data_IF_978451601590
#
_entry.id   IF_978451601590
#
_cell.length_a   1.000
_cell.length_b   1.000
_cell.length_c   1.000
_cell.angle_alpha   90.00
_cell.angle_beta   90.00
_cell.angle_gamma   90.00
#
_symmetry.space_group_name_H-M   'P 1'
#
loop_
_entity.id
_entity.type
_entity.pdbx_description
1 polymer ?
#
# COMPACT_ATOMS: atom_id res chain seq x y z
N UNK A 1 -11.87 -15.07 23.37
CA UNK A 1 -12.33 -14.07 22.57
C UNK A 1 -11.87 -14.70 21.51
N UNK A 2 -13.37 -15.45 20.56
CA UNK A 2 -13.38 -16.22 19.34
C UNK A 2 -12.99 -15.30 18.41
N UNK A 3 -12.21 -16.11 17.47
CA UNK A 3 -11.92 -15.65 16.00
C UNK A 3 -12.98 -15.35 15.05
N UNK A 4 -13.90 -16.30 15.71
CA UNK A 4 -15.33 -15.88 14.60
C UNK A 4 -16.04 -14.06 14.81
N UNK A 5 -15.98 -13.57 15.95
CA UNK A 5 -15.87 -12.13 16.59
C UNK A 5 -14.75 -11.29 15.99
N UNK A 6 -13.97 -11.86 15.76
CA UNK A 6 -12.74 -10.80 15.03
C UNK A 6 -13.16 -10.76 13.25
N UNK A 7 -13.67 -12.09 13.16
CA UNK A 7 -14.51 -12.06 11.73
C UNK A 7 -15.65 -10.65 11.59
N UNK A 8 -16.22 -10.86 12.15
CA UNK A 8 -17.26 -10.27 12.49
C UNK A 8 -16.75 -8.81 12.55
N UNK A 9 -16.35 -7.53 12.83
CA UNK A 9 -16.15 -6.66 12.98
C UNK A 9 -15.20 -6.16 12.08
N UNK A 10 -14.59 -6.91 10.89
CA UNK A 10 -13.89 -6.61 9.82
C UNK A 10 -14.79 -6.59 8.75
N UNK A 11 -15.93 -6.85 8.51
CA UNK A 11 -17.28 -7.34 7.60
C UNK A 11 -18.00 -5.85 8.33
N UNK A 12 -18.21 -5.12 8.71
CA UNK A 12 -19.16 -3.83 9.12
C UNK A 12 -18.49 -2.63 8.95
N UNK A 13 -17.06 -2.48 8.53
CA UNK A 13 -16.70 -0.88 7.93
C UNK A 13 -16.26 -1.47 6.63
N UNK A 14 -16.67 -1.29 5.56
CA UNK A 14 -16.28 -0.71 4.11
C UNK A 14 -15.27 0.52 5.02
N UNK A 15 -13.98 0.03 4.55
CA UNK A 15 -12.93 1.26 4.71
C UNK A 15 -13.26 2.74 3.75
N UNK A 16 -13.89 3.79 4.23
CA UNK A 16 -13.94 4.56 3.05
C UNK A 16 -12.71 4.73 2.05
N UNK A 17 -11.65 4.28 2.46
CA UNK A 17 -10.46 3.83 1.22
C UNK A 17 -10.27 2.82 1.28
N UNK A 18 -10.45 2.10 0.11
CA UNK A 18 -10.18 0.23 0.13
C UNK A 18 -8.54 0.32 -0.46
N UNK A 19 -7.63 -0.49 0.24
CA UNK A 19 -6.40 -0.66 -0.26
C UNK A 19 -6.19 -0.94 -1.60
N UNK A 20 -5.46 -0.85 -2.23
CA UNK A 20 -4.63 -0.26 -3.81
C UNK A 20 -4.62 -2.45 -3.78
N UNK A 21 -5.16 -2.94 -4.75
CA UNK A 21 -5.10 -4.63 -4.82
C UNK A 21 -3.89 -4.59 -5.49
N UNK A 22 -2.97 -6.32 -5.55
CA UNK A 22 -1.99 -6.27 -6.13
C UNK A 22 -2.21 -6.27 -7.09
N UNK A 23 -1.93 -6.38 -8.61
CA UNK A 23 -1.96 -6.95 -9.86
C UNK A 23 -2.48 -8.65 -9.78
N UNK A 24 -1.72 -9.40 -9.29
CA UNK A 24 -2.04 -10.94 -9.14
C UNK A 24 -3.27 -10.85 -8.12
N UNK A 25 -3.76 -10.11 -7.92
CA UNK A 25 -5.03 -10.29 -6.71
C UNK A 25 -6.22 -10.17 -7.87
N UNK A 26 -5.88 -9.28 -8.79
CA UNK A 26 -7.56 -9.62 -9.56
C UNK A 26 -7.65 -11.03 -10.51
N UNK A 27 -7.31 -11.83 -10.04
CA UNK A 27 -7.51 -13.24 -10.92
C UNK A 27 -9.25 -13.18 -10.08
N UNK A 28 -8.99 -13.06 -8.70
CA UNK A 28 -10.21 -13.59 -8.25
C UNK A 28 -11.34 -12.79 -8.19
N UNK A 29 -11.33 -11.49 -8.96
CA UNK A 29 -12.19 -10.98 -9.38
C UNK A 29 -12.64 -11.09 -11.40
N UNK A 30 -12.61 -12.28 -11.42
CA UNK A 30 -12.64 -12.96 -12.52
C UNK A 30 -11.71 -12.57 -13.62
N UNK A 31 -11.63 -13.23 -15.23
CA UNK A 31 -10.59 -13.01 -15.99
C UNK A 31 -10.38 -11.46 -16.75
N UNK A 32 -12.58 -10.98 -16.79
CA UNK A 32 -12.19 -9.39 -16.89
C UNK A 32 -10.79 -8.68 -16.26
N UNK A 33 -10.98 -8.50 -14.98
CA UNK A 33 -10.07 -8.27 -14.14
C UNK A 33 -8.71 -8.04 -13.89
N UNK A 34 -8.57 -9.54 -14.40
CA UNK A 34 -6.86 -10.01 -14.84
C UNK A 34 -6.56 -9.56 -15.93
N UNK A 35 -7.28 -9.08 -16.78
CA UNK A 35 -7.40 -8.85 -18.21
C UNK A 35 -6.61 -6.63 -17.85
N UNK A 36 -7.75 -6.55 -17.16
CA UNK A 36 -7.26 -5.18 -16.74
C UNK A 36 -6.32 -4.69 -15.94
N UNK A 37 -5.81 -5.96 -15.02
CA UNK A 37 -4.81 -5.67 -14.17
C UNK A 37 -3.22 -5.34 -14.89
N UNK A 38 -3.31 -6.27 -16.48
CA UNK A 38 -2.16 -6.71 -16.92
C UNK A 38 -1.99 -5.17 -18.08
N UNK A 39 -3.47 -4.96 -18.82
CA UNK A 39 -3.22 -4.03 -19.27
C UNK A 39 -3.17 -2.78 -18.48
N UNK A 40 -3.09 -2.63 -17.19
CA UNK A 40 -2.63 -1.44 -16.60
C UNK A 40 -1.24 -1.69 -16.55
N UNK A 41 -0.68 -2.95 -16.24
CA UNK A 41 1.12 -2.60 -16.36
C UNK A 41 1.77 -2.18 -17.88
N UNK A 42 1.36 -3.11 -18.96
CA UNK A 42 1.49 -2.39 -19.76
C UNK A 42 1.40 -0.65 -19.71
N UNK A 43 0.23 -0.22 -19.96
CA UNK A 43 -0.01 1.67 -19.60
C UNK A 43 1.24 1.79 -19.20
N UNK A 44 1.35 1.50 -18.25
CA UNK A 44 2.70 2.03 -17.56
C UNK A 44 4.06 1.71 -17.81
N UNK A 45 4.05 0.83 -19.00
CA UNK A 45 5.18 0.78 -19.81
C UNK A 45 5.41 1.68 -20.70
N UNK A 46 4.44 2.14 -21.13
CA UNK A 46 4.02 3.32 -22.05
C UNK A 46 4.23 4.72 -21.46
N UNK A 47 3.51 4.77 -20.32
CA UNK A 47 3.46 6.11 -19.94
C UNK A 47 4.08 6.16 -18.64
N UNK A 48 5.48 6.09 -17.88
CA UNK A 48 6.13 5.76 -17.06
C UNK A 48 6.09 7.13 -16.27
N UNK A 49 5.68 8.37 -16.63
CA UNK A 49 5.55 9.19 -16.15
C UNK A 49 4.49 9.46 -14.99
N UNK A 50 3.48 8.55 -14.96
CA UNK A 50 2.24 8.50 -13.75
C UNK A 50 2.59 7.59 -12.73
N UNK A 51 3.86 6.81 -12.68
CA UNK A 51 4.78 6.20 -11.83
C UNK A 51 5.15 7.26 -10.80
N UNK A 52 5.11 6.56 -9.53
CA UNK A 52 5.03 7.57 -8.29
C UNK A 52 5.96 6.13 -7.02
N UNK A 53 6.85 6.49 -6.82
CA UNK A 53 7.69 6.02 -5.74
C UNK A 53 6.03 5.93 -4.12
N UNK A 54 6.59 4.83 -4.06
CA UNK A 54 5.37 4.05 -2.40
C UNK A 54 6.36 4.40 -1.54
N UNK A 55 5.64 6.01 -0.88
CA UNK A 55 7.02 6.06 0.19
C UNK A 55 6.33 5.45 1.76
N UNK A 56 7.11 4.49 2.64
CA UNK A 56 6.66 3.57 3.72
C UNK A 56 6.58 4.55 5.06
N UNK A 57 5.95 5.66 4.68
CA UNK A 57 5.73 6.13 6.20
C UNK A 57 5.11 6.06 7.54
N UNK A 58 5.34 6.55 8.37
CA UNK A 58 4.65 6.17 10.07
C UNK A 58 4.67 6.87 10.91
N UNK A 59 2.99 7.64 11.43
CA UNK A 59 1.89 7.21 10.88
C UNK A 59 1.74 7.86 9.96
N UNK A 60 0.42 7.24 9.20
CA UNK A 60 -0.46 8.28 8.63
C UNK A 60 -1.46 9.20 8.93
N UNK A 61 -1.22 10.34 8.62
CA UNK A 61 -1.57 11.69 9.42
C UNK A 61 -2.65 12.03 7.97
N UNK A 62 -3.62 12.25 8.33
CA UNK A 62 -4.90 13.07 7.88
C UNK A 62 -5.27 14.54 8.31
N UNK A 63 -4.93 15.75 7.72
CA UNK A 63 -4.70 17.02 8.18
C UNK A 63 -5.35 18.13 7.07
N UNK A 64 -5.90 19.16 7.72
CA UNK A 64 -6.78 20.38 6.59
C UNK A 64 -7.31 20.83 8.16
N UNK A 65 -8.45 21.96 7.43
CA UNK A 65 -9.33 22.74 8.30
C UNK A 65 -10.70 22.00 7.91
N UNK A 66 -11.36 21.89 9.51
CA UNK A 66 -12.74 21.50 9.87
C UNK A 66 -13.29 22.16 9.40
N UNK A 67 -14.76 22.22 9.59
CA UNK A 67 -15.99 23.03 8.92
C UNK A 67 -16.22 24.37 10.03
N UNK A 68 -15.12 24.20 10.95
CA UNK A 68 -14.95 25.73 12.30
C UNK A 68 -13.77 26.31 11.64
N UNK A 69 -13.14 25.96 10.68
CA UNK A 69 -11.99 26.64 10.28
C UNK A 69 -10.69 26.62 10.95
N UNK A 70 -10.54 25.49 12.41
CA UNK A 70 -9.45 25.53 13.14
C UNK A 70 -8.52 23.96 12.12
N UNK A 71 -7.91 24.19 12.37
CA UNK A 71 -6.60 22.94 11.55
C UNK A 71 -6.42 21.86 12.17
N UNK A 72 -6.51 20.69 11.78
CA UNK A 72 -6.98 19.69 12.26
C UNK A 72 -5.53 18.43 11.66
N UNK A 73 -4.92 17.93 12.70
CA UNK A 73 -4.06 16.24 12.00
C UNK A 73 -4.87 15.45 13.14
N UNK A 74 -5.35 14.48 12.04
CA UNK A 74 -6.00 13.47 12.74
C UNK A 74 -5.34 12.26 12.13
N UNK A 75 -5.37 10.56 13.06
CA UNK A 75 -4.94 9.59 12.02
C UNK A 75 -6.62 8.97 11.36
N UNK A 76 -6.07 8.06 10.57
CA UNK A 76 -7.38 7.43 10.47
C UNK A 76 -8.48 6.93 10.27
N UNK A 77 -8.58 6.44 11.92
CA UNK A 77 -9.65 6.25 12.93
C UNK A 77 -10.09 7.59 13.59
N UNK A 78 -9.25 8.40 13.65
CA UNK A 78 -10.12 10.20 14.02
C UNK A 78 -10.72 10.63 13.31
N UNK A 79 -10.14 10.14 11.60
CA UNK A 79 -11.26 10.85 10.63
C UNK A 79 -12.12 10.44 10.28
N UNK A 80 -11.78 8.96 10.09
CA UNK A 80 -13.27 7.91 10.12
C UNK A 80 -14.77 8.24 11.31
N UNK A 81 -14.28 8.48 12.58
CA UNK A 81 -15.42 8.91 13.13
C UNK A 81 -16.20 10.12 13.04
N UNK A 82 -15.54 11.51 12.15
CA UNK A 82 -16.19 12.47 11.78
C UNK A 82 -15.68 14.23 12.63
N UNK A 83 -16.26 14.79 12.31
CA UNK A 83 -16.03 16.13 12.69
C UNK A 83 -15.23 16.47 14.36
N UNK A 84 -16.36 15.95 15.13
CA UNK A 84 -15.54 15.91 16.57
C UNK A 84 -14.64 15.13 17.12
N UNK A 85 -14.31 14.31 16.04
CA UNK A 85 -12.68 13.52 16.57
C UNK A 85 -11.65 14.25 15.61
N UNK A 86 -11.52 15.13 15.18
CA UNK A 86 -10.66 15.44 14.10
C UNK A 86 -9.51 16.51 15.42
N UNK A 87 -8.18 15.94 15.24
CA UNK A 87 -7.22 16.63 16.14
C UNK A 87 -6.99 17.83 15.80
N UNK A 88 -7.34 18.71 16.93
CA UNK A 88 -7.16 20.18 16.81
C UNK A 88 -5.76 20.71 17.46
N UNK A 89 -5.43 19.92 18.20
CA UNK A 89 -3.77 20.17 18.86
C UNK A 89 -3.10 18.65 19.20
N UNK A 90 -2.15 18.62 19.34
CA UNK A 90 -1.38 17.59 19.81
C UNK A 90 -1.95 17.21 21.47
N UNK A 91 -2.28 18.08 21.95
CA UNK A 91 -2.71 17.87 23.40
C UNK A 91 -4.14 17.06 23.25
N UNK A 92 -5.12 17.50 21.93
CA UNK A 92 -6.00 16.53 22.13
C UNK A 92 -5.64 15.26 21.64
N UNK A 93 -4.28 14.84 20.64
CA UNK A 93 -4.57 13.45 20.47
C UNK A 93 -3.75 12.79 22.04
N UNK A 94 -3.19 13.38 23.04
CA UNK A 94 -2.90 12.63 24.39
C UNK A 94 -4.12 12.51 24.68
N UNK A 95 -5.23 13.36 24.64
CA UNK A 95 -6.42 13.14 25.81
C UNK A 95 -7.70 11.91 24.90
N UNK A 96 -7.54 12.10 23.36
CA UNK A 96 -8.26 11.38 22.71
C UNK A 96 -7.86 9.74 22.63
N UNK A 97 -6.45 9.52 22.99
CA UNK A 97 -5.67 8.46 23.05
C UNK A 97 -5.67 7.93 25.00
N UNK A 98 -5.79 8.62 25.46
CA UNK A 98 -5.85 7.83 27.10
C UNK A 98 -7.39 7.86 27.27
N UNK A 99 -8.18 8.63 26.53
CA UNK A 99 -9.79 8.27 26.48
C UNK A 99 -10.13 6.81 26.18
N UNK A 100 -9.42 5.93 25.03
CA UNK A 100 -9.11 4.63 24.76
C UNK A 100 -8.50 3.97 25.39
N UNK A 101 -7.80 3.95 26.62
CA UNK A 101 -6.84 3.43 27.33
C UNK A 101 -5.52 3.11 26.24
N UNK A 102 -5.20 4.37 25.35
CA UNK A 102 -3.74 4.28 24.24
C UNK A 102 -2.99 4.72 24.71
N UNK A 103 -1.79 4.94 24.74
CA UNK A 103 -0.36 6.15 24.77
C UNK A 103 0.05 5.94 23.51
N UNK A 104 0.55 6.91 23.23
CA UNK A 104 1.79 6.99 21.91
C UNK A 104 2.48 8.30 22.00
N UNK A 105 3.49 8.22 23.35
CA UNK A 105 4.36 9.18 24.19
C UNK A 105 5.27 9.51 22.84
N UNK A 106 6.18 8.51 22.01
CA UNK A 106 7.01 9.19 21.15
C UNK A 106 6.15 9.82 19.75
N UNK A 107 4.92 10.25 19.67
CA UNK A 107 4.27 10.56 18.66
C UNK A 107 4.02 11.83 18.53
N UNK A 108 3.44 12.17 20.21
CA UNK A 108 2.96 14.04 20.45
C UNK A 108 3.63 14.86 20.26
N UNK A 109 5.45 14.29 20.68
CA UNK A 109 6.37 15.56 20.46
C UNK A 109 7.02 15.66 18.97
N UNK A 110 6.86 14.68 18.18
CA UNK A 110 6.86 14.65 16.57
C UNK A 110 5.90 15.34 16.11
N UNK A 111 4.15 15.49 16.56
CA UNK A 111 3.55 15.71 15.87
C UNK A 111 3.21 17.53 16.22
N UNK A 112 3.58 18.02 17.35
CA UNK A 112 4.02 19.23 18.00
C UNK A 112 4.85 20.03 17.42
N UNK A 113 6.49 19.34 16.79
CA UNK A 113 7.44 19.80 16.18
C UNK A 113 6.86 20.61 15.01
N UNK A 114 6.12 19.81 14.12
CA UNK A 114 5.44 19.52 12.90
C UNK A 114 4.31 20.66 12.87
N UNK A 115 3.23 20.83 13.58
CA UNK A 115 2.22 21.27 13.51
C UNK A 115 2.04 22.79 13.11
N UNK A 116 2.94 23.45 13.14
CA UNK A 116 3.20 24.73 12.65
C UNK A 116 3.27 24.84 11.14
N UNK A 117 4.24 23.89 10.82
CA UNK A 117 4.70 23.57 9.81
C UNK A 117 3.49 23.03 8.55
N UNK A 118 2.78 22.16 9.25
CA UNK A 118 1.80 21.48 8.40
C UNK A 118 0.48 22.42 8.25
N UNK A 119 0.57 23.43 9.79
CA UNK A 119 -0.71 24.50 8.96
C UNK A 119 -0.42 25.63 7.92
N UNK A 120 1.04 25.87 8.12
CA UNK A 120 1.71 26.80 6.94
C UNK A 120 1.57 26.49 5.95
N UNK A 121 1.95 24.62 5.54
CA UNK A 121 1.75 24.21 4.29
C UNK A 121 0.26 24.16 3.67
N UNK A 122 -0.52 24.35 4.50
CA UNK A 122 -2.03 23.90 3.98
C UNK A 122 -2.36 25.33 3.73
N UNK A 123 -1.77 26.71 4.24
CA UNK A 123 -2.16 27.51 3.74
C UNK A 123 -3.45 27.80 4.23
N UNK A 124 -4.30 28.62 2.71
CA UNK A 124 -5.92 29.06 2.80
C UNK A 124 -6.48 27.34 1.54
N UNK A 125 -6.06 26.49 1.75
CA UNK A 125 -6.18 25.48 1.03
C UNK A 125 -7.70 24.53 1.75
N UNK A 126 -8.56 24.48 0.43
CA UNK A 126 -9.76 23.42 1.30
C UNK A 126 -9.54 21.84 1.33
N UNK A 127 -10.48 21.58 1.90
CA UNK A 127 -10.51 19.67 2.31
C UNK A 127 -9.42 19.38 3.06
N UNK A 128 -8.89 17.86 2.97
CA UNK A 128 -7.96 17.22 4.31
C UNK A 128 -6.82 16.15 2.76
N UNK A 129 -6.02 16.52 3.61
CA UNK A 129 -4.53 15.79 2.53
C UNK A 129 -3.96 14.98 3.54
N UNK A 130 -3.74 13.50 3.00
CA UNK A 130 -3.79 12.42 3.53
C UNK A 130 -2.26 11.87 2.86
N UNK A 131 -1.61 11.89 3.82
CA UNK A 131 -0.17 11.44 3.78
C UNK A 131 0.35 10.63 4.83
N UNK A 132 1.59 10.27 5.32
CA UNK A 132 2.09 9.54 5.70
C UNK A 132 3.66 10.22 6.09
N UNK A 133 3.94 10.02 7.68
CA UNK A 133 4.89 10.91 8.40
C UNK A 133 6.34 10.09 7.54
N UNK A 134 6.87 11.02 7.58
CA UNK A 134 8.63 10.63 7.18
C UNK A 134 9.82 11.10 7.99
N UNK A 135 9.44 12.11 8.51
CA UNK A 135 10.79 12.21 9.82
C UNK A 135 9.98 13.50 10.58
N UNK A 136 10.52 13.76 11.76
CA UNK A 136 9.83 15.06 12.80
C UNK A 136 11.04 15.62 13.66
N UNK A 137 12.05 15.06 13.47
CA UNK A 137 13.39 15.74 13.71
C UNK A 137 14.37 15.95 12.27
N UNK A 138 14.98 17.54 12.43
CA UNK A 138 15.99 17.55 12.24
C UNK A 138 16.94 16.49 11.41
N UNK A 139 17.33 15.85 10.05
CA UNK A 139 17.40 15.50 9.50
C UNK A 139 19.21 15.61 9.46
N UNK A 140 19.99 14.91 10.20
CA UNK A 140 21.38 14.38 10.01
C UNK A 140 21.90 14.21 8.86
N UNK A 141 23.08 15.01 8.00
CA UNK A 141 24.04 14.89 7.43
C UNK A 141 24.81 13.65 7.47
N UNK A 142 24.84 12.40 7.05
CA UNK A 142 25.77 11.69 6.61
C UNK A 142 26.40 10.79 5.90
N UNK A 143 27.53 11.48 5.54
CA UNK A 143 28.29 11.21 4.86
C UNK A 143 27.87 11.37 3.19
N UNK A 144 27.64 12.85 3.13
CA UNK A 144 26.97 13.61 2.21
C UNK A 144 25.49 12.92 1.91
N UNK A 145 24.78 12.40 2.48
CA UNK A 145 23.09 11.97 2.32
C UNK A 145 22.48 12.59 3.47
N UNK A 146 21.21 12.58 3.75
CA UNK A 146 20.09 13.02 4.74
C UNK A 146 19.69 10.97 4.77
N UNK A 147 19.78 10.64 5.74
CA UNK A 147 19.10 9.24 6.34
C UNK A 147 17.64 9.84 7.27
N UNK A 148 16.77 8.79 6.79
CA UNK A 148 15.35 9.12 7.66
C UNK A 148 15.36 7.24 7.48
N UNK A 149 14.51 6.56 8.45
CA UNK A 149 13.69 5.67 8.17
C UNK A 149 12.42 5.63 9.24
N UNK A 150 11.49 6.17 8.83
CA UNK A 150 10.22 6.35 8.86
C UNK A 150 9.31 5.05 9.69
N UNK A 151 9.06 3.87 9.20
CA UNK A 151 9.14 2.92 9.02
C UNK A 151 10.08 1.26 8.74
N UNK A 152 9.52 0.86 7.94
CA UNK A 152 10.38 -0.40 7.72
C UNK A 152 11.92 -0.03 6.41
N UNK A 153 11.51 0.78 5.68
CA UNK A 153 12.27 1.37 4.58
C UNK A 153 12.92 2.19 5.34
N UNK A 154 14.65 2.56 5.13
CA UNK A 154 15.40 3.61 5.71
C UNK A 154 15.86 3.93 3.78
N UNK A 155 15.57 5.84 3.95
CA UNK A 155 16.05 6.45 2.84
C UNK A 155 17.06 6.91 2.98
N UNK A 156 17.80 7.18 1.85
CA UNK A 156 19.25 8.09 1.71
C UNK A 156 19.39 8.91 0.99
N UNK A 157 18.99 10.32 0.81
CA UNK A 157 18.86 10.92 -0.14
C UNK A 157 19.84 11.83 0.13
N UNK A 158 20.95 12.06 -1.22
CA UNK A 158 21.85 12.65 -1.22
C UNK A 158 21.49 14.50 -1.48
N UNK A 159 22.66 14.92 -0.72
CA UNK A 159 22.31 16.46 0.36
C UNK A 159 22.37 17.21 -0.81
N UNK A 160 23.07 17.17 -2.25
CA UNK A 160 23.31 17.81 -3.21
C UNK A 160 22.05 17.43 -4.19
N UNK A 161 21.70 16.90 -4.25
CA UNK A 161 19.76 16.34 -5.31
C UNK A 161 19.25 17.70 -5.11
N UNK A 162 18.05 17.59 -5.76
CA UNK A 162 17.09 18.72 -5.52
C UNK A 162 16.30 18.61 -4.04
N UNK A 163 15.85 16.97 -4.20
CA UNK A 163 15.08 16.80 -3.09
C UNK A 163 16.11 16.60 -1.81
N UNK A 164 17.41 16.44 -1.55
CA UNK A 164 17.96 16.84 -1.00
C UNK A 164 17.95 18.54 -0.30
N UNK A 165 18.09 18.82 -1.13
CA UNK A 165 18.28 20.62 -0.79
C UNK A 165 16.63 21.31 -0.25
N UNK A 166 15.62 20.23 -0.72
CA UNK A 166 14.11 20.77 -0.41
C UNK A 166 14.38 20.27 1.20
N UNK A 167 14.45 18.72 1.58
CA UNK A 167 14.35 18.35 2.73
C UNK A 167 15.95 18.84 3.84
N UNK A 168 16.49 19.44 3.19
CA UNK A 168 17.65 20.01 4.31
C UNK A 168 17.31 20.82 4.70
N UNK A 169 17.43 20.68 6.77
CA UNK A 169 16.43 21.81 7.52
C UNK A 169 15.39 21.51 7.96
N UNK A 170 14.65 21.31 7.22
CA UNK A 170 13.37 21.25 7.52
C UNK A 170 13.24 19.99 8.79
N UNK A 171 12.31 20.40 9.58
CA UNK A 171 12.14 19.99 10.89
C UNK A 171 10.94 18.73 11.00
N UNK A 172 10.52 18.20 9.23
CA UNK A 172 9.87 17.52 9.43
C UNK A 172 9.27 17.15 8.33
N UNK A 173 9.16 15.97 7.54
CA UNK A 173 8.54 15.58 6.44
C UNK A 173 7.30 14.98 5.84
N UNK A 174 6.40 15.02 5.47
CA UNK A 174 4.73 14.22 5.23
C UNK A 174 5.25 14.24 3.62
N UNK A 175 4.98 12.36 3.12
CA UNK A 175 4.84 11.95 1.92
C UNK A 175 3.20 11.98 1.05
N UNK A 176 2.71 13.23 0.99
CA UNK A 176 1.39 13.55 0.76
C UNK A 176 0.75 12.85 -0.69
N UNK A 177 -0.42 11.48 -0.24
CA UNK A 177 -0.77 10.76 -1.59
C UNK A 177 -2.14 10.99 -1.95
N UNK A 178 -2.97 11.49 -0.95
CA UNK A 178 -4.43 11.47 -1.20
C UNK A 178 -5.10 12.69 -0.68
N UNK A 179 -5.97 13.09 -0.96
CA UNK A 179 -6.75 14.15 -0.72
C UNK A 179 -8.70 13.95 -1.19
N UNK A 180 -9.04 14.76 -0.22
CA UNK A 180 -10.52 14.55 0.66
C UNK A 180 -11.16 15.92 0.32
N UNK A 181 -11.90 16.21 -0.69
CA UNK A 181 -12.73 17.50 -0.70
C UNK A 181 -13.52 18.26 0.63
N UNK A 182 -14.06 16.46 1.47
CA UNK A 182 -14.41 17.10 2.70
C UNK A 182 -14.31 15.79 3.80
N UNK A 183 -14.82 15.99 4.71
CA UNK A 183 -14.84 14.72 5.48
C UNK A 183 -15.72 13.42 4.67
N UNK A 184 -16.51 13.50 4.38
CA UNK A 184 -17.62 12.35 4.18
C UNK A 184 -17.44 12.02 2.44
N UNK A 185 -16.19 12.49 1.59
CA UNK A 185 -16.35 12.41 0.57
C UNK A 185 -15.19 11.34 0.17
N UNK A 186 -14.91 10.42 -0.57
CA UNK A 186 -14.05 9.96 -1.15
C UNK A 186 -12.90 9.99 -1.64
N UNK A 187 -11.85 9.52 -1.11
CA UNK A 187 -10.02 10.17 -1.35
C UNK A 187 -10.25 9.95 -2.73
N UNK A 188 -9.44 10.81 -3.45
CA UNK A 188 -8.56 11.10 -4.61
C UNK A 188 -6.90 11.08 -5.01
N UNK A 189 -6.28 10.44 -5.84
CA UNK A 189 -5.17 10.86 -5.98
C UNK A 189 -4.85 12.44 -5.79
N UNK A 190 -3.55 12.96 -4.86
CA UNK A 190 -3.29 14.37 -4.75
C UNK A 190 -2.45 14.56 -5.89
N UNK A 191 -2.76 15.78 -7.05
CA UNK A 191 -2.23 15.87 -7.58
C UNK A 191 -1.31 17.33 -7.30
N UNK A 192 -0.26 17.33 -6.36
CA UNK A 192 0.36 18.31 -6.05
C UNK A 192 -0.03 19.80 -5.78
N UNK A 193 -1.58 20.03 -5.79
CA UNK A 193 -1.95 21.37 -5.98
C UNK A 193 -2.48 21.17 -4.56
N UNK A 194 -2.90 22.80 -3.77
CA UNK A 194 -3.10 23.29 -2.62
C UNK A 194 -2.53 22.70 -1.36
N UNK A 195 -0.94 22.10 -1.39
CA UNK A 195 0.29 22.05 -0.42
C UNK A 195 1.72 22.96 -1.01
N UNK A 196 2.02 23.72 0.29
CA UNK A 196 3.27 23.85 -0.32
C UNK A 196 4.20 23.74 0.92
N UNK A 197 5.40 22.97 1.01
CA UNK A 197 6.78 22.82 1.71
C UNK A 197 6.90 24.22 1.98
N UNK A 198 8.04 24.11 3.59
CA UNK A 198 8.31 25.33 4.06
C UNK A 198 9.76 25.02 4.64
N UNK A 199 9.84 26.21 5.23
CA UNK A 199 11.24 25.32 5.84
C UNK A 199 11.03 24.83 7.27
N UNK A 200 9.76 24.55 7.86
CA UNK A 200 9.94 23.83 9.22
C UNK A 200 9.28 22.39 8.37
N UNK A 201 8.50 22.37 7.61
CA UNK A 201 7.79 20.96 6.73
C UNK A 201 8.08 20.87 5.24
N UNK A 202 8.63 19.41 5.05
CA UNK A 202 8.92 19.10 3.59
C UNK A 202 7.24 18.49 3.09
N UNK A 203 7.04 18.79 2.46
CA UNK A 203 5.57 18.16 1.72
C UNK A 203 6.62 17.24 -0.05
N UNK A 204 6.43 16.23 0.49
CA UNK A 204 6.70 15.13 -0.58
C UNK A 204 5.72 14.47 -1.58
N UNK A 205 6.02 14.83 -2.82
CA UNK A 205 5.08 14.37 -3.78
C UNK A 205 5.10 12.70 -3.72
N UNK A 206 3.95 11.83 -4.72
CA UNK A 206 4.50 10.77 -4.92
C UNK A 206 5.42 10.76 -6.15
N UNK A 207 5.31 11.42 -6.98
CA UNK A 207 5.89 11.73 -8.35
C UNK A 207 7.20 12.50 -8.01
N UNK A 208 8.20 11.92 -7.86
CA UNK A 208 9.74 12.31 -7.85
C UNK A 208 10.58 12.34 -9.47
N UNK A 209 9.51 13.34 -10.24
CA UNK A 209 10.06 13.72 -11.55
C UNK A 209 11.32 12.59 -11.89
N UNK A 210 11.00 11.71 -11.88
CA UNK A 210 12.18 10.49 -12.55
C UNK A 210 11.87 10.00 -13.90
N UNK A 211 12.28 9.83 -14.70
CA UNK A 211 12.46 9.31 -16.09
C UNK A 211 12.80 7.81 -16.34
N UNK A 212 11.54 6.94 -16.03
CA UNK A 212 12.08 5.59 -16.30
C UNK A 212 11.71 5.32 -17.71
N UNK A 213 12.54 4.26 -17.70
CA UNK A 213 12.51 3.53 -19.12
C UNK A 213 12.26 2.04 -18.98
N UNK A 214 10.86 1.50 -18.98
CA UNK A 214 10.33 0.17 -18.40
C UNK A 214 10.00 -0.14 -19.90
N UNK A 215 10.51 -1.97 -20.12
CA UNK A 215 10.49 -2.85 -20.94
C UNK A 215 9.87 -4.16 -20.63
N UNK A 216 8.58 -4.42 -21.05
CA UNK A 216 8.24 -5.55 -21.39
C UNK A 216 9.06 -6.75 -21.55
N UNK A 217 9.35 -7.54 -20.64
CA UNK A 217 10.45 -9.06 -21.17
C UNK A 217 9.38 -10.04 -21.87
N UNK A 218 9.46 -10.35 -23.24
CA UNK A 218 9.13 -10.99 -23.99
C UNK A 218 8.51 -12.71 -23.57
N UNK A 219 9.30 -12.95 -22.62
CA UNK A 219 8.97 -14.13 -21.67
C UNK A 219 8.19 -14.03 -20.71
N UNK A 220 7.77 -13.06 -20.45
CA UNK A 220 6.66 -12.73 -18.96
C UNK A 220 5.63 -12.28 -19.77
N UNK A 221 5.40 -11.97 -21.09
CA UNK A 221 4.36 -11.14 -21.64
C UNK A 221 3.80 -12.61 -22.47
N UNK A 222 4.45 -13.78 -22.96
CA UNK A 222 4.36 -14.75 -23.36
C UNK A 222 3.57 -15.82 -22.43
N UNK A 223 4.49 -15.80 -21.12
CA UNK A 223 3.64 -16.26 -20.44
C UNK A 223 2.08 -15.96 -19.71
N UNK A 224 1.76 -14.47 -19.48
CA UNK A 224 0.31 -14.08 -19.21
C UNK A 224 -0.44 -14.22 -20.24
N UNK A 225 0.33 -14.09 -21.79
CA UNK A 225 -1.14 -14.07 -22.52
C UNK A 225 -1.73 -15.47 -22.67
N UNK A 226 -0.65 -16.94 -22.31
CA UNK A 226 -0.53 -17.72 -22.46
C UNK A 226 -1.55 -18.40 -21.62
N UNK A 227 -1.62 -17.72 -19.80
CA UNK A 227 -2.38 -17.88 -19.03
C UNK A 227 -3.43 -17.42 -18.95
N UNK A 228 -3.52 -16.23 -20.11
CA UNK A 228 -5.19 -15.80 -19.50
C UNK A 228 -5.46 -16.44 -20.60
N UNK A 229 -5.49 -17.07 -21.61
CA UNK A 229 -6.49 -17.81 -22.91
C UNK A 229 -6.17 -19.18 -22.15
N UNK A 230 -6.06 -19.47 -21.20
CA UNK A 230 -6.53 -21.06 -20.99
C UNK A 230 -7.18 -20.80 -19.78
N UNK A 231 -7.69 -19.48 -19.40
CA UNK A 231 -8.48 -19.56 -18.02
C UNK A 231 -9.71 -18.88 -18.54
N UNK A 232 -10.45 -19.44 -19.65
CA UNK A 232 -11.42 -19.17 -20.08
C UNK A 232 -12.83 -19.58 -19.13
N UNK A 233 -12.60 -20.39 -18.12
CA UNK A 233 -13.32 -21.19 -17.23
C UNK A 233 -13.37 -20.59 -15.63
N UNK A 234 -12.16 -19.29 -16.02
CA UNK A 234 -12.42 -18.51 -14.42
C UNK A 234 -13.56 -18.34 -13.67
N UNK A 235 -14.51 -17.78 -14.27
CA UNK A 235 -15.32 -17.15 -13.75
C UNK A 235 -16.34 -17.89 -13.58
N UNK A 236 -16.65 -19.17 -14.38
CA UNK A 236 -17.41 -20.07 -13.73
C UNK A 236 -17.14 -20.57 -12.47
N UNK A 237 -15.37 -21.39 -12.75
CA UNK A 237 -14.64 -21.87 -11.35
C UNK A 237 -14.77 -20.62 -10.42
N UNK A 238 -14.69 -19.33 -9.58
CA UNK A 238 -14.81 -18.72 -9.33
C UNK A 238 -16.13 -18.50 -8.66
N UNK A 239 -16.87 -18.74 -9.56
CA UNK A 239 -18.90 -18.40 -9.44
C UNK A 239 -19.34 -19.90 -8.53
N UNK A 240 -18.52 -21.15 -8.72
CA UNK A 240 -18.88 -22.03 -7.71
C UNK A 240 -18.51 -22.09 -6.60
N UNK A 241 -17.72 -21.08 -5.57
CA UNK A 241 -17.57 -20.80 -4.88
C UNK A 241 -17.81 -19.66 -3.72
N UNK A 242 -18.31 -19.79 -2.66
CA UNK A 242 -18.76 -18.99 -1.64
C UNK A 242 -17.52 -17.52 -1.25
N UNK A 243 -17.69 -15.98 -1.19
CA UNK A 243 -16.37 -15.62 -1.09
C UNK A 243 -16.15 -15.77 0.19
N UNK A 244 -16.10 -16.79 1.15
CA UNK A 244 -15.17 -17.07 2.18
C UNK A 244 -14.29 -18.29 1.28
N UNK A 245 -14.48 -18.88 0.68
CA UNK A 245 -13.98 -20.11 -0.08
C UNK A 245 -12.74 -19.43 -1.04
N UNK A 246 -13.42 -18.67 -1.70
CA UNK A 246 -12.74 -17.82 -2.88
C UNK A 246 -11.37 -16.63 -1.65
N UNK A 247 -11.66 -15.88 -0.45
CA UNK A 247 -10.83 -15.45 0.18
C UNK A 247 -10.04 -15.98 0.63
N UNK A 248 -10.38 -17.83 0.98
CA UNK A 248 -9.34 -18.53 1.92
C UNK A 248 -7.98 -18.68 0.46
N UNK A 249 -8.60 -19.14 -0.74
CA UNK A 249 -7.64 -19.16 -1.62
C UNK A 249 -6.99 -17.96 -2.32
N UNK A 250 -7.66 -16.79 -2.08
CA UNK A 250 -6.87 -16.00 -1.96
C UNK A 250 -5.94 -15.44 -0.95
N UNK A 251 -6.09 -15.88 0.17
CA UNK A 251 -5.00 -15.79 1.38
C UNK A 251 -3.68 -16.92 1.19
N UNK A 252 -4.27 -17.63 0.93
CA UNK A 252 -3.44 -19.09 0.42
C UNK A 252 -2.15 -18.47 -0.44
N UNK A 253 -2.49 -18.05 -1.65
CA UNK A 253 -1.51 -17.65 -3.24
C UNK A 253 -0.97 -16.96 -2.42
N UNK A 254 -1.43 -15.47 -1.75
CA UNK A 254 -1.06 -14.23 -1.12
C UNK A 254 -0.31 -14.63 -0.19
N UNK A 255 0.29 -16.00 0.80
CA UNK A 255 0.27 -16.55 1.53
C UNK A 255 2.02 -17.18 0.73
N UNK A 256 1.77 -17.74 -0.13
CA UNK A 256 2.91 -18.55 -0.93
C UNK A 256 3.80 -17.30 -1.71
N UNK A 257 2.82 -16.73 -2.16
CA UNK A 257 3.81 -15.43 -3.09
C UNK A 257 4.86 -14.85 -1.73
N UNK A 258 4.16 -14.24 -0.97
CA UNK A 258 4.47 -13.57 0.25
C UNK A 258 6.07 -14.71 0.84
N UNK A 259 5.84 -15.59 1.34
CA UNK A 259 6.98 -16.60 2.10
C UNK A 259 7.84 -17.04 1.28
N UNK A 260 7.47 -16.86 -0.08
CA UNK A 260 8.39 -18.38 -1.39
C UNK A 260 8.53 -19.33 -0.80
N UNK A 261 7.23 -19.87 -0.18
CA UNK A 261 7.02 -21.77 0.34
C UNK A 261 6.13 -22.20 -0.84
N UNK A 262 6.74 -23.70 -0.81
CA UNK A 262 5.99 -24.76 -1.51
C UNK A 262 4.59 -25.12 -0.76
N UNK A 263 3.80 -24.97 0.79
CA UNK A 263 3.01 -25.34 1.67
C UNK A 263 2.41 -25.68 0.67
N UNK A 264 1.96 -27.38 0.52
CA UNK A 264 0.77 -27.80 -0.03
C UNK A 264 -0.56 -27.13 0.37
N UNK A 265 -1.60 -26.66 -0.28
CA UNK A 265 -2.71 -25.85 0.16
C UNK A 265 -3.57 -27.14 0.92
N UNK A 266 -3.81 -27.75 0.81
CA UNK A 266 -4.65 -28.82 1.72
C UNK A 266 -4.06 -28.81 3.32
N UNK A 267 -2.89 -28.53 3.51
CA UNK A 267 -1.98 -28.59 4.87
C UNK A 267 -2.12 -26.87 5.06
N UNK A 268 -2.08 -25.86 4.19
CA UNK A 268 -2.28 -24.37 4.48
C UNK A 268 -3.84 -24.17 4.77
N UNK A 269 -5.29 -25.04 4.22
CA UNK A 269 -6.66 -24.79 4.42
C UNK A 269 -7.12 -25.36 5.77
N UNK A 270 -6.28 -26.42 6.04
CA UNK A 270 -6.64 -27.36 7.48
C UNK A 270 -6.17 -26.53 8.72
N UNK A 271 -5.00 -25.37 8.54
CA UNK A 271 -5.04 -24.91 9.74
C UNK A 271 -5.59 -23.61 9.52
N UNK A 272 -6.43 -23.21 8.65
CA UNK A 272 -6.31 -21.65 8.00
C UNK A 272 -7.68 -21.28 8.15
N UNK A 273 -8.88 -22.93 7.67
CA UNK A 273 -10.36 -22.66 7.41
C UNK A 273 -10.87 -23.43 8.28
N UNK A 274 -12.49 -23.36 8.19
CA UNK A 274 -13.18 -23.56 9.54
C UNK A 274 -13.33 -25.67 8.91
N UNK A 275 -13.81 -26.15 9.87
CA UNK A 275 -14.10 -27.71 9.24
C UNK A 275 -14.86 -27.53 8.13
N UNK A 276 -15.71 -26.75 8.00
CA UNK A 276 -17.21 -27.07 7.10
C UNK A 276 -16.59 -26.09 5.84
N UNK A 277 -15.80 -25.22 5.79
CA UNK A 277 -14.64 -24.44 4.46
C UNK A 277 -13.77 -25.95 3.91
N UNK A 278 -13.20 -26.38 4.95
CA UNK A 278 -12.52 -27.26 4.35
C UNK A 278 -13.08 -28.23 3.93
N UNK A 279 -13.50 -28.98 4.38
CA UNK A 279 -15.02 -29.98 4.36
C UNK A 279 -15.83 -29.83 2.49
N UNK A 280 -15.56 -28.71 2.49
CA UNK A 280 -16.27 -28.43 1.34
C UNK A 280 -15.22 -28.03 0.02
N UNK A 281 -13.82 -27.59 0.39
CA UNK A 281 -13.16 -27.22 -0.70
C UNK A 281 -11.70 -28.64 -0.72
N UNK A 282 -11.66 -29.67 0.28
CA UNK A 282 -10.79 -30.89 0.20
C UNK A 282 -11.69 -31.96 0.27
N UNK A 283 -12.42 -31.83 1.22
CA UNK A 283 -13.15 -32.95 1.36
C UNK A 283 -12.35 -34.40 1.56
N UNK A 284 -12.85 -35.59 1.46
CA UNK A 284 -11.75 -36.67 1.62
C UNK A 284 -11.33 -37.15 0.17
N UNK A 285 -10.92 -36.08 -0.25
CA UNK A 285 -10.74 -36.47 -1.76
C UNK A 285 -11.91 -35.88 -2.86
N UNK A 286 -12.30 -35.25 -2.44
CA UNK A 286 -13.99 -35.02 -3.60
C UNK A 286 -14.28 -34.03 -3.41
N UNK A 287 -13.45 -33.03 -2.52
CA UNK A 287 -14.33 -31.63 -2.29
C UNK A 287 -13.69 -30.73 -3.51
N UNK A 288 -14.18 -29.43 -4.04
CA UNK A 288 -14.66 -28.42 -5.28
C UNK A 288 -13.44 -28.30 -5.67
N UNK A 289 -12.52 -28.13 -4.78
CA UNK A 289 -11.13 -27.83 -5.78
C UNK A 289 -10.17 -29.20 -6.18
N UNK A 290 -10.57 -30.36 -5.77
CA UNK A 290 -9.81 -31.52 -6.12
C UNK A 290 -10.71 -32.02 -7.39
N UNK A 291 -12.06 -32.01 -7.48
CA UNK A 291 -12.86 -31.57 -8.61
C UNK A 291 -13.09 -31.13 -10.34
N UNK A 292 -12.15 -29.78 -9.46
CA UNK A 292 -12.06 -28.61 -10.42
C UNK A 292 -10.61 -27.96 -10.48
N UNK A 293 -9.62 -29.51 -10.56
CA UNK A 293 -8.02 -29.24 -10.37
C UNK A 293 -7.17 -28.58 -11.55
N UNK A 294 -7.74 -28.69 -12.73
CA UNK A 294 -7.40 -27.82 -13.93
C UNK A 294 -7.64 -27.02 -13.75
N UNK A 295 -8.64 -26.15 -13.52
CA UNK A 295 -9.05 -24.96 -13.46
C UNK A 295 -8.52 -24.30 -12.02
N UNK A 296 -7.96 -24.95 -11.25
CA UNK A 296 -7.26 -24.66 -10.01
C UNK A 296 -5.65 -24.61 -10.39
N UNK A 297 -5.14 -25.22 -10.84
CA UNK A 297 -3.55 -25.15 -11.58
C UNK A 297 -3.39 -23.94 -12.86
N UNK A 298 -4.70 -23.87 -13.69
CA UNK A 298 -4.91 -22.13 -13.99
C UNK A 298 -4.87 -21.11 -13.93
N UNK A 299 -5.51 -21.06 -12.85
CA UNK A 299 -5.58 -19.89 -11.93
C UNK A 299 -4.52 -19.79 -11.34
N UNK A 300 -3.73 -20.73 -10.35
CA UNK A 300 -2.55 -20.77 -9.94
C UNK A 300 -0.90 -20.42 -11.49
N UNK A 301 -1.37 -20.80 -12.12
CA UNK A 301 -0.61 -20.35 -13.45
C UNK A 301 -0.75 -18.39 -13.59
N UNK A 302 -2.29 -18.38 -14.15
CA UNK A 302 -2.35 -16.70 -14.49
C UNK A 302 -1.70 -16.58 -12.84
N UNK A 303 -2.02 -16.56 -11.80
CA UNK A 303 -1.78 -15.38 -10.78
C UNK A 303 -0.30 -15.48 -10.55
N UNK A 304 0.66 -16.44 -11.07
CA UNK A 304 2.26 -16.42 -10.74
C UNK A 304 2.88 -15.77 -12.06
N UNK A 305 1.91 -15.57 -12.99
CA UNK A 305 2.47 -15.52 -14.06
C UNK A 305 2.29 -14.06 -14.16
N UNK A 306 1.09 -13.42 -13.97
CA UNK A 306 1.00 -11.71 -13.51
C UNK A 306 1.89 -11.17 -12.33
N UNK A 307 2.16 -11.81 -11.08
CA UNK A 307 3.24 -11.72 -10.07
C UNK A 307 4.50 -11.95 -10.77
N UNK A 308 4.82 -12.56 -12.31
CA UNK A 308 6.09 -12.34 -12.41
C UNK A 308 6.37 -10.81 -13.44
N UNK A 309 5.44 -10.96 -14.12
CA UNK A 309 5.63 -9.28 -14.67
C UNK A 309 5.77 -8.45 -14.10
N UNK A 310 4.84 -8.28 -12.92
CA UNK A 310 4.83 -6.93 -11.58
C UNK A 310 6.36 -7.26 -11.46
N UNK A 311 6.98 -8.30 -10.60
CA UNK A 311 7.90 -8.32 -9.90
C UNK A 311 9.27 -7.65 -11.04
N UNK A 312 8.96 -8.31 -12.52
CA UNK A 312 10.14 -7.66 -13.35
C UNK A 312 10.01 -6.62 -13.26
N UNK A 313 9.24 -5.92 -13.69
CA UNK A 313 8.91 -4.25 -13.89
C UNK A 313 9.39 -3.53 -12.40
N UNK A 314 8.62 -4.11 -11.11
CA UNK A 314 9.17 -3.52 -9.80
C UNK A 314 10.65 -3.41 -9.99
N UNK A 315 11.27 -4.96 -9.89
CA UNK A 315 12.98 -4.48 -9.94
C UNK A 315 13.28 -4.25 -11.18
N UNK A 316 13.09 -3.93 -12.05
CA UNK A 316 13.50 -2.64 -13.14
C UNK A 316 13.07 -1.17 -12.89
N UNK A 317 12.53 -0.94 -12.09
CA UNK A 317 12.38 0.39 -12.02
C UNK A 317 13.08 0.90 -10.42
N UNK A 318 13.37 -0.55 -9.43
CA UNK A 318 14.55 -0.36 -8.01
C UNK A 318 15.94 -0.12 -8.87
N UNK A 319 16.21 -0.79 -10.15
CA UNK A 319 17.52 -0.20 -10.74
C UNK A 319 17.47 1.43 -11.00
N UNK A 320 16.15 1.82 -11.59
CA UNK A 320 16.54 2.71 -12.17
C UNK A 320 16.32 4.44 -11.08
N UNK A 321 15.86 3.75 -10.09
CA UNK A 321 15.60 4.97 -9.24
C UNK A 321 16.72 5.86 -8.78
N UNK A 322 17.49 6.88 -9.11
CA UNK A 322 17.86 7.51 -8.96
C UNK A 322 17.64 8.86 -7.83
N UNK A 323 18.77 9.65 -6.85
CA UNK A 323 17.94 10.42 -5.83
C UNK A 323 17.54 9.83 -4.71
N UNK A 324 17.28 8.79 -4.51
CA UNK A 324 16.88 8.00 -3.66
C UNK A 324 17.09 6.88 -3.35
N UNK A 325 17.92 6.40 -2.19
CA UNK A 325 18.50 4.96 -1.93
C UNK A 325 17.65 4.77 -0.88
N UNK A 326 16.88 3.12 -0.99
CA UNK A 326 16.22 2.68 -0.17
C UNK A 326 16.41 1.13 0.00
N UNK A 327 16.55 0.74 1.15
CA UNK A 327 17.02 -0.24 2.12
C UNK A 327 16.11 -1.01 3.35
N UNK A 328 16.00 -2.06 2.94
CA UNK A 328 15.16 -2.82 4.24
C UNK A 328 16.21 -3.95 4.79
N UNK A 329 17.08 -3.76 5.90
CA UNK A 329 17.75 -4.46 6.60
C UNK A 329 19.36 -4.20 6.20
N UNK A 330 19.42 -3.25 5.75
CA UNK A 330 20.84 -2.93 5.07
C UNK A 330 20.90 -3.90 3.55
N UNK A 331 19.69 -4.05 2.78
CA UNK A 331 19.93 -4.58 1.76
C UNK A 331 19.27 -3.69 0.53
N UNK A 332 19.38 -3.58 -0.36
CA UNK A 332 19.09 -2.62 -1.25
C UNK A 332 17.19 -3.27 -1.79
N UNK A 333 16.63 -2.15 -1.82
CA UNK A 333 14.95 -2.57 -1.72
C UNK A 333 13.88 -1.16 -1.20
N UNK A 334 12.58 -1.40 -1.54
CA UNK A 334 11.76 -0.04 -1.04
C UNK A 334 10.14 -1.12 -1.06
N UNK A 335 9.33 0.15 -0.37
CA UNK A 335 7.88 -0.33 -0.35
C UNK A 335 7.20 -0.69 -1.80
N UNK A 336 7.83 -0.24 -2.87
CA UNK A 336 7.88 -0.30 -4.58
C UNK A 336 7.15 0.98 -5.06
N UNK A 337 6.61 0.90 -6.17
CA UNK A 337 6.10 1.43 -6.51
C UNK A 337 4.57 1.68 -7.05
N UNK A 338 3.57 2.95 -7.08
CA UNK A 338 2.24 3.09 -7.82
C UNK A 338 2.03 4.16 -9.19
N UNK A 339 0.81 3.71 -9.63
CA UNK A 339 0.62 4.34 -11.04
C UNK A 339 -0.37 4.31 -11.24
N UNK A 340 -1.26 5.85 -11.21
CA UNK A 340 -2.61 6.28 -11.55
C UNK A 340 -2.74 5.80 -12.90
N UNK A 341 -3.33 4.57 -13.31
CA UNK A 341 -4.19 4.09 -14.73
C UNK A 341 -5.50 4.64 -14.95
N UNK A 342 -6.08 4.48 -16.39
CA UNK A 342 -7.34 4.72 -16.78
C UNK A 342 -8.19 3.62 -15.90
N UNK A 343 -8.22 2.59 -15.39
CA UNK A 343 -8.70 1.54 -14.24
C UNK A 343 -8.11 1.66 -12.69
N UNK A 344 -7.95 2.62 -12.45
CA UNK A 344 -7.45 3.17 -11.24
C UNK A 344 -6.04 3.25 -10.73
N UNK A 345 -5.80 3.00 -9.71
CA UNK A 345 -4.62 2.77 -8.88
C UNK A 345 -4.03 1.49 -8.88
N UNK A 346 -2.60 1.20 -9.24
CA UNK A 346 -2.13 -0.12 -8.92
C UNK A 346 -0.91 0.33 -8.78
N UNK A 347 -0.47 -1.10 -7.69
CA UNK A 347 0.82 -1.34 -7.20
C UNK A 347 2.07 -2.08 -7.81
N UNK A 348 2.84 -1.91 -7.73
CA UNK A 348 4.12 -2.91 -8.00
C UNK A 348 5.35 -2.87 -7.02
N UNK A 349 4.87 -3.60 -6.38
CA UNK A 349 5.00 -4.14 -4.78
C UNK A 349 6.05 -5.19 -4.85
N UNK A 350 7.06 -5.61 -4.03
CA UNK A 350 7.48 -6.95 -4.64
C UNK A 350 7.28 -7.48 -3.14
N UNK A 351 5.81 -8.69 -3.04
CA UNK A 351 5.50 -9.20 -2.00
C UNK A 351 7.01 -10.06 -0.81
N UNK A 352 7.34 -10.80 -1.74
CA UNK A 352 8.43 -11.31 -0.86
C UNK A 352 9.65 -10.64 -0.69
N UNK A 353 10.03 -9.80 -1.15
CA UNK A 353 11.02 -8.60 -0.51
C UNK A 353 10.25 -7.91 1.16
N UNK A 354 9.46 -6.32 0.74
CA UNK A 354 8.57 -6.20 1.89
C UNK A 354 7.98 -6.63 2.69
N UNK A 355 7.17 -8.16 2.31
CA UNK A 355 5.92 -8.64 3.42
C UNK A 355 6.98 -9.25 4.11
N UNK A 356 8.07 -10.28 3.68
CA UNK A 356 8.91 -10.62 5.04
C UNK A 356 10.04 -9.94 5.97
N UNK A 357 10.13 -8.66 5.27
CA UNK A 357 10.82 -7.66 6.48
C UNK A 357 10.00 -7.12 7.23
N UNK A 358 8.64 -6.96 6.69
CA UNK A 358 8.01 -5.83 7.68
C UNK A 358 7.32 -7.26 8.98
N UNK A 359 6.61 -8.21 8.26
CA UNK A 359 5.96 -8.86 9.30
C UNK A 359 6.98 -10.32 9.66
N UNK A 360 7.67 -10.32 9.22
CA UNK A 360 9.10 -11.24 10.02
C UNK A 360 9.15 -10.96 11.22
N UNK A 361 9.42 -9.86 11.92
CA UNK A 361 9.84 -9.68 13.17
C UNK A 361 8.71 -9.54 14.11
N UNK A 362 7.37 -9.93 13.90
CA UNK A 362 6.43 -10.66 14.99
C UNK A 362 6.52 -12.49 15.23
N UNK A 363 8.06 -12.77 15.51
CA UNK A 363 8.28 -13.91 16.64
C UNK A 363 8.97 -13.71 17.75
#
# INVERSE_FOLDING_TARGET
MRISELLNESTLLEAKSPRTPHPEDSVFNGIGAARDAVNSMYYVIENPETLTIKWDGFPALIFGYNDKGQFTVSDKYMFDKGQEYLGTSPKFWQEYDASRGKSRPDLYPKLNSIWNGLKAAVGSSKGFFWGDLMWADQLQNQNGKLVFKPNTVTYAVPVNSDLGKTIAGTKGGVAVHQYFSDITSTPSPWNSQGLKGNREVAILTPNMGIEFALSAPKGEVSKVNRALSQNSQLDAFLGGMDGVARAALQKYLGHIATNQTNLPIEQWLQNNVSAKQYRFLIGDGDGYLVQNKDQLDALFELYFAIAGLKNNLSNQLENQVQGVEQSINDRPGGEGFVFNTPNGLVKLVNRGGFSAAHFGKKK
#
